data_IF_369885534033
#
_entry.id   IF_369885534033
#
_cell.length_a   1.000
_cell.length_b   1.000
_cell.length_c   1.000
_cell.angle_alpha   90.00
_cell.angle_beta   90.00
_cell.angle_gamma   90.00
#
_symmetry.space_group_name_H-M   'P 1'
#
loop_
_entity.id
_entity.type
_entity.pdbx_description
1 polymer ?
#
# COMPACT_ATOMS: atom_id res chain seq x y z
N UNK A 1 -3.45 4.06 0.32
CA UNK A 1 -1.66 3.55 0.52
C UNK A 1 -1.41 3.98 -0.80
N UNK A 2 0.42 4.04 -0.47
CA UNK A 2 0.88 4.52 -2.11
C UNK A 2 1.01 3.25 -2.56
N UNK A 3 1.43 2.94 -3.95
CA UNK A 3 1.49 1.91 -4.40
C UNK A 3 3.09 2.01 -5.18
N UNK A 4 3.09 2.97 -5.71
CA UNK A 4 4.14 3.30 -6.24
C UNK A 4 5.31 3.97 -5.55
N UNK A 5 5.13 4.21 -4.46
CA UNK A 5 6.18 4.26 -3.26
C UNK A 5 6.78 3.35 -2.56
N UNK A 6 5.70 2.39 -2.59
CA UNK A 6 5.94 0.91 -1.68
C UNK A 6 7.31 0.35 -2.69
N UNK A 7 6.64 0.35 -4.15
CA UNK A 7 7.68 -0.21 -5.30
C UNK A 7 8.94 -0.15 -5.44
N UNK A 8 9.12 1.17 -5.00
CA UNK A 8 10.20 2.27 -5.63
C UNK A 8 11.74 1.36 -3.78
N UNK A 9 10.81 1.75 -2.54
CA UNK A 9 11.30 1.28 -1.52
C UNK A 9 11.97 -0.80 -1.49
N UNK A 10 10.52 -1.14 -1.86
CA UNK A 10 10.95 -2.57 -2.06
C UNK A 10 11.86 -2.77 -2.92
N UNK A 11 11.84 -2.35 -4.27
CA UNK A 11 13.22 -2.96 -5.20
C UNK A 11 13.92 -2.82 -4.40
N UNK A 12 14.76 -1.34 -4.24
CA UNK A 12 15.89 -1.05 -3.51
C UNK A 12 16.03 -2.15 -2.37
N UNK A 13 15.27 -2.38 -1.60
CA UNK A 13 15.31 -3.80 -0.67
C UNK A 13 15.81 -4.77 -0.88
N UNK A 14 15.03 -5.21 -2.10
CA UNK A 14 15.31 -6.85 -2.55
C UNK A 14 16.81 -6.50 -3.82
N UNK A 15 17.24 -5.42 -3.76
CA UNK A 15 18.75 -5.65 -4.64
C UNK A 15 20.07 -5.30 -3.66
N UNK A 16 19.66 -4.62 -2.67
CA UNK A 16 20.57 -4.75 -1.49
C UNK A 16 20.47 -5.90 -0.53
N UNK A 17 19.39 -6.72 -0.43
CA UNK A 17 19.04 -7.95 -0.07
C UNK A 17 19.78 -8.68 -0.32
N UNK A 18 19.97 -8.92 -2.08
CA UNK A 18 20.66 -9.87 -2.77
C UNK A 18 21.91 -9.60 -2.17
N UNK A 19 22.49 -7.97 -2.42
CA UNK A 19 23.84 -7.72 -2.34
C UNK A 19 24.95 -8.40 -0.66
N UNK A 20 23.20 -7.99 0.20
CA UNK A 20 24.48 -8.51 1.58
C UNK A 20 24.69 -10.12 1.23
N UNK A 21 23.78 -11.10 0.53
CA UNK A 21 24.00 -12.54 0.29
C UNK A 21 24.75 -12.89 -0.40
N UNK A 22 25.11 -11.77 -1.16
CA UNK A 22 26.26 -11.96 -1.96
C UNK A 22 28.21 -11.68 -1.27
N UNK A 23 27.96 -10.60 -0.26
CA UNK A 23 28.91 -10.60 0.97
C UNK A 23 28.72 -11.82 2.05
N UNK A 24 27.68 -11.87 2.18
CA UNK A 24 27.76 -13.08 3.05
C UNK A 24 28.48 -14.26 2.71
N UNK A 25 27.93 -14.66 1.45
CA UNK A 25 28.73 -15.61 0.72
C UNK A 25 29.97 -15.33 0.42
N UNK A 26 30.86 -14.62 0.09
CA UNK A 26 32.18 -14.47 0.31
C UNK A 26 33.15 -14.31 1.39
N UNK A 27 32.39 -13.78 2.65
CA UNK A 27 32.83 -13.90 3.98
C UNK A 27 33.03 -15.43 4.24
N UNK A 28 32.07 -15.95 3.99
CA UNK A 28 31.66 -17.80 4.47
C UNK A 28 33.24 -18.06 3.54
N UNK A 29 33.06 -17.89 2.51
CA UNK A 29 34.04 -18.83 1.86
C UNK A 29 35.80 -18.28 2.32
N UNK A 30 35.80 -17.20 3.16
CA UNK A 30 37.09 -17.23 3.97
C UNK A 30 37.37 -18.09 5.62
N UNK A 31 35.79 -18.68 5.56
CA UNK A 31 36.24 -19.94 6.76
C UNK A 31 35.80 -19.56 7.99
N UNK A 32 36.15 -20.22 9.22
CA UNK A 32 36.18 -19.87 10.41
C UNK A 32 37.57 -19.21 11.05
N UNK A 33 37.47 -17.99 10.64
CA UNK A 33 38.83 -17.31 10.76
C UNK A 33 38.64 -15.88 11.28
N UNK A 34 39.46 -15.36 12.61
CA UNK A 34 38.86 -13.77 12.34
C UNK A 34 39.19 -13.12 11.47
N UNK A 35 38.26 -11.66 11.49
CA UNK A 35 38.38 -10.40 10.59
C UNK A 35 39.88 -10.00 10.39
N UNK A 36 40.75 -10.13 11.80
CA UNK A 36 41.96 -8.80 11.91
C UNK A 36 41.52 -7.54 11.92
N UNK A 37 39.98 -7.01 11.59
CA UNK A 37 39.66 -5.89 12.05
C UNK A 37 37.90 -5.35 12.12
N UNK A 38 37.28 -3.65 12.49
CA UNK A 38 35.93 -3.77 11.71
C UNK A 38 36.11 -3.56 10.49
N UNK A 39 36.53 -3.21 9.52
CA UNK A 39 36.67 -2.87 8.18
C UNK A 39 37.67 -3.92 7.75
N UNK A 40 36.45 -4.90 6.86
CA UNK A 40 36.90 -6.03 5.74
C UNK A 40 36.51 -5.57 4.32
N UNK A 41 37.57 -6.51 3.67
CA UNK A 41 37.13 -7.03 2.43
C UNK A 41 36.32 -8.54 2.64
N UNK A 42 34.77 -8.16 1.87
CA UNK A 42 34.21 -9.47 1.91
C UNK A 42 34.77 -10.98 0.80
N UNK A 43 34.92 -10.03 -0.03
CA UNK A 43 36.23 -10.87 -1.21
C UNK A 43 36.99 -10.54 -1.17
N UNK A 44 37.65 -12.35 -0.39
CA UNK A 44 38.83 -12.20 -0.40
C UNK A 44 40.10 -12.07 -1.22
N UNK A 45 41.18 -11.66 -1.46
CA UNK A 45 42.27 -11.59 -2.33
C UNK A 45 42.50 -12.74 -2.80
N UNK A 46 42.65 -12.84 -3.90
CA UNK A 46 43.50 -14.03 -4.75
C UNK A 46 42.10 -15.09 -4.68
N UNK A 47 40.94 -14.74 -4.38
CA UNK A 47 39.77 -15.74 -4.70
C UNK A 47 39.78 -15.86 -6.41
N UNK A 48 39.62 -17.36 -6.45
CA UNK A 48 39.90 -17.65 -8.27
C UNK A 48 38.45 -17.77 -9.13
N UNK A 49 37.45 -17.37 -7.99
CA UNK A 49 36.45 -16.99 -9.03
C UNK A 49 35.74 -15.65 -9.30
N UNK A 50 36.70 -15.10 -8.79
CA UNK A 50 36.84 -12.99 -9.17
C UNK A 50 37.69 -12.55 -10.06
N UNK A 51 37.83 -11.69 -10.83
CA UNK A 51 38.96 -10.95 -11.37
C UNK A 51 40.01 -9.69 -10.52
N UNK A 52 39.27 -9.93 -9.26
CA UNK A 52 40.05 -8.67 -8.54
C UNK A 52 41.32 -9.27 -7.72
N UNK A 53 42.31 -8.63 -7.82
CA UNK A 53 43.61 -9.36 -7.11
C UNK A 53 43.15 -9.06 -6.19
N UNK A 54 43.28 -7.88 -5.17
CA UNK A 54 43.24 -7.28 -4.16
C UNK A 54 42.29 -7.53 -3.44
N UNK A 55 41.37 -8.34 -3.44
CA UNK A 55 39.94 -8.39 -2.81
C UNK A 55 39.09 -7.41 -3.43
N UNK A 56 37.59 -7.60 -3.42
CA UNK A 56 36.84 -6.53 -3.54
C UNK A 56 35.50 -6.03 -2.24
N UNK A 57 34.70 -5.51 -2.19
CA UNK A 57 33.77 -5.40 -1.72
C UNK A 57 34.17 -5.38 -0.29
N UNK A 58 34.67 -3.73 0.27
CA UNK A 58 34.29 -3.70 1.35
C UNK A 58 33.18 -3.59 2.16
N UNK A 59 33.36 -4.40 3.24
CA UNK A 59 32.49 -4.29 4.57
C UNK A 59 32.90 -4.19 5.94
N UNK A 60 31.68 -3.51 6.57
CA UNK A 60 31.73 -3.43 8.06
C UNK A 60 31.46 -4.69 9.08
N UNK A 61 31.80 -5.38 9.60
CA UNK A 61 31.70 -5.63 10.78
C UNK A 61 31.93 -5.70 12.29
N UNK A 62 30.84 -6.16 13.10
CA UNK A 62 31.00 -5.71 14.40
C UNK A 62 31.44 -7.52 14.97
N UNK A 63 31.35 -8.36 13.96
CA UNK A 63 31.36 -9.52 14.73
C UNK A 63 32.78 -10.11 13.66
N UNK A 64 33.80 -10.71 15.27
CA UNK A 64 35.05 -10.75 14.67
C UNK A 64 35.47 -12.38 14.28
N UNK A 65 34.65 -12.62 13.17
CA UNK A 65 34.78 -13.83 12.71
C UNK A 65 34.28 -13.73 11.20
N UNK A 66 34.51 -14.19 10.26
CA UNK A 66 33.92 -13.98 8.90
C UNK A 66 33.02 -15.21 8.94
N UNK A 67 33.45 -16.53 9.07
CA UNK A 67 32.00 -17.52 8.90
C UNK A 67 30.54 -17.08 9.35
N UNK A 68 30.61 -16.32 10.32
CA UNK A 68 29.58 -16.10 11.53
C UNK A 68 29.01 -14.80 10.58
N UNK A 69 29.89 -13.87 10.04
CA UNK A 69 29.61 -12.80 9.47
C UNK A 69 28.57 -12.98 8.59
N UNK A 70 29.47 -13.62 7.53
CA UNK A 70 29.14 -13.83 6.05
C UNK A 70 27.73 -15.08 6.83
N UNK A 71 27.17 -16.07 7.65
CA UNK A 71 25.54 -16.43 7.52
C UNK A 71 24.99 -15.88 7.96
N UNK A 72 25.18 -14.78 9.23
CA UNK A 72 24.23 -13.50 9.30
C UNK A 72 24.04 -12.37 8.45
N UNK A 73 25.16 -12.08 7.71
CA UNK A 73 24.54 -11.33 6.50
C UNK A 73 23.70 -12.04 5.20
N UNK A 74 23.85 -13.00 5.41
CA UNK A 74 23.18 -13.67 3.99
C UNK A 74 21.56 -14.05 4.82
N UNK A 75 21.69 -14.57 6.21
CA UNK A 75 20.22 -14.65 6.74
C UNK A 75 19.38 -13.41 6.76
N UNK A 76 20.34 -12.26 7.01
CA UNK A 76 19.37 -10.78 7.03
C UNK A 76 19.01 -10.35 5.89
N UNK A 77 19.81 -10.65 4.62
CA UNK A 77 19.93 -10.48 3.21
C UNK A 77 18.39 -11.17 2.66
N UNK A 78 18.36 -12.00 2.97
CA UNK A 78 16.92 -13.22 2.64
C UNK A 78 15.92 -12.20 3.52
N UNK A 79 15.82 -11.68 4.74
CA UNK A 79 14.77 -11.39 5.74
C UNK A 79 14.53 -10.10 4.83
N UNK A 80 15.12 -9.32 4.65
CA UNK A 80 15.02 -7.77 4.16
C UNK A 80 14.58 -8.14 2.92
N UNK A 81 14.64 -9.26 1.56
CA UNK A 81 13.97 -9.64 0.58
C UNK A 81 12.16 -9.66 1.22
N UNK A 82 12.55 -10.74 2.15
CA UNK A 82 11.09 -11.60 2.44
C UNK A 82 10.50 -9.92 3.08
N UNK A 83 10.79 -9.19 4.00
CA UNK A 83 10.30 -8.58 4.23
C UNK A 83 9.45 -6.99 3.21
N UNK A 84 10.61 -6.72 2.25
CA UNK A 84 10.45 -5.66 1.00
C UNK A 84 9.05 -6.52 0.73
N UNK A 85 9.38 -7.47 0.07
CA UNK A 85 8.13 -8.05 -1.00
C UNK A 85 6.97 -8.04 0.05
N UNK A 86 6.79 -8.37 1.49
CA UNK A 86 5.92 -8.98 1.71
C UNK A 86 5.03 -8.56 3.27
N UNK A 87 5.60 -7.49 3.91
CA UNK A 87 5.65 -6.45 4.99
C UNK A 87 6.08 -5.45 4.88
N UNK A 88 6.42 -5.30 4.21
CA UNK A 88 6.33 -3.19 4.53
C UNK A 88 5.54 -2.29 4.05
N UNK A 89 4.10 -3.11 3.48
CA UNK A 89 2.67 -2.44 3.93
C UNK A 89 2.10 -2.06 4.51
N UNK A 90 2.91 -2.89 5.91
CA UNK A 90 2.33 -3.00 7.45
C UNK A 90 2.84 -1.28 7.99
N UNK A 91 2.03 -0.50 9.20
CA UNK A 91 2.24 0.56 9.38
C UNK A 91 3.82 0.57 9.98
N UNK A 92 4.12 -0.41 10.68
CA UNK A 92 5.74 -0.53 11.15
C UNK A 92 6.60 -0.89 10.40
N UNK A 93 6.22 -1.34 9.01
CA UNK A 93 6.92 -2.11 7.80
C UNK A 93 8.40 -1.20 7.86
N UNK A 94 8.12 0.49 7.71
CA UNK A 94 9.54 0.72 7.11
C UNK A 94 9.77 0.91 8.90
N UNK A 95 10.10 0.64 10.09
CA UNK A 95 10.63 0.56 11.17
C UNK A 95 11.49 -0.54 11.41
N UNK A 96 10.85 -1.68 10.78
CA UNK A 96 11.56 -3.23 10.71
C UNK A 96 12.45 -3.30 9.70
N UNK A 97 11.94 -2.39 8.70
CA UNK A 97 13.00 -1.98 7.27
C UNK A 97 14.69 -1.34 7.48
N UNK A 98 14.02 -0.52 8.14
CA UNK A 98 15.69 0.55 8.78
C UNK A 98 16.25 -0.75 9.63
N UNK A 99 16.10 -1.05 10.59
CA UNK A 99 16.40 -1.77 11.63
C UNK A 99 17.24 -3.12 10.86
N UNK A 100 16.08 -3.75 9.72
CA UNK A 100 17.16 -4.60 9.23
C UNK A 100 18.66 -4.60 8.05
N UNK A 101 18.01 -2.98 7.96
CA UNK A 101 19.34 -2.51 6.77
C UNK A 101 20.16 -2.10 7.94
N UNK A 102 20.15 -1.63 9.53
CA UNK A 102 21.08 -1.22 9.88
C UNK A 102 21.94 -2.51 10.42
N UNK A 103 21.06 -3.42 10.96
CA UNK A 103 21.43 -4.79 11.21
C UNK A 103 22.64 -5.36 10.52
N UNK A 104 21.96 -5.60 9.07
CA UNK A 104 23.35 -6.38 8.21
C UNK A 104 24.07 -5.26 7.49
N UNK A 105 24.29 -4.01 7.88
CA UNK A 105 25.46 -3.02 8.01
C UNK A 105 26.67 -3.59 9.10
N UNK A 106 25.82 -3.73 10.11
CA UNK A 106 26.71 -4.68 11.03
C UNK A 106 26.98 -5.63 11.20
N UNK A 107 26.74 -6.40 10.25
CA UNK A 107 27.38 -7.76 10.04
C UNK A 107 27.98 -8.03 8.91
N UNK A 108 28.69 -7.37 8.57
CA UNK A 108 28.96 -7.55 7.11
C UNK A 108 28.52 -7.37 5.59
N UNK A 109 27.29 -6.54 5.64
CA UNK A 109 26.64 -6.82 4.21
C UNK A 109 26.81 -5.55 3.12
N UNK A 110 28.12 -4.88 3.86
CA UNK A 110 28.81 -3.92 2.29
C UNK A 110 28.36 -2.56 3.08
N UNK A 111 29.30 -1.76 2.70
CA UNK A 111 29.59 -0.57 3.18
C UNK A 111 28.59 0.72 2.22
N UNK A 112 29.08 0.12 1.03
CA UNK A 112 27.73 0.79 0.06
C UNK A 112 26.71 0.88 0.29
N UNK A 113 26.06 0.39 0.87
CA UNK A 113 24.25 0.13 1.02
C UNK A 113 23.75 1.45 1.95
N UNK A 114 24.89 2.27 2.51
CA UNK A 114 24.50 2.78 3.88
C UNK A 114 23.88 4.11 2.89
N UNK A 115 24.38 4.73 1.49
CA UNK A 115 23.76 5.46 0.56
C UNK A 115 22.54 5.45 0.53
N UNK A 116 22.31 4.28 0.13
CA UNK A 116 21.11 3.84 -0.70
C UNK A 116 19.81 3.71 0.38
N UNK A 117 19.93 2.66 1.18
CA UNK A 117 18.71 2.22 2.00
C UNK A 117 18.27 3.82 3.12
N UNK A 118 19.22 4.41 3.21
CA UNK A 118 18.58 5.89 3.83
C UNK A 118 17.42 6.64 3.18
N UNK A 119 17.57 6.69 2.02
CA UNK A 119 16.53 7.41 1.19
C UNK A 119 15.02 6.55 0.74
N UNK A 120 15.57 5.07 0.61
CA UNK A 120 14.83 4.09 0.29
C UNK A 120 13.54 3.83 1.59
N UNK A 121 14.21 3.95 3.18
CA UNK A 121 13.87 4.28 4.49
C UNK A 121 12.69 5.22 4.25
N UNK A 122 13.39 6.08 4.26
CA UNK A 122 12.80 7.34 3.98
C UNK A 122 11.62 7.52 2.83
N UNK A 123 11.77 7.15 1.73
CA UNK A 123 10.83 7.07 1.01
C UNK A 123 9.58 5.72 1.78
N UNK A 124 9.88 4.25 2.19
CA UNK A 124 9.04 3.23 2.87
C UNK A 124 8.23 4.26 3.94
N UNK A 125 8.51 5.25 4.60
CA UNK A 125 7.65 6.47 5.90
C UNK A 125 6.63 6.49 5.44
N UNK A 126 6.61 7.06 3.69
CA UNK A 126 5.48 7.52 2.69
C UNK A 126 4.57 6.27 2.67
N UNK A 127 4.62 5.28 2.69
CA UNK A 127 3.87 4.89 1.87
C UNK A 127 2.00 4.76 2.45
N UNK A 128 1.78 4.96 3.55
CA UNK A 128 0.56 5.25 4.13
C UNK A 128 0.39 6.82 4.53
N UNK A 129 1.36 7.84 4.42
CA UNK A 129 0.97 9.30 4.95
C UNK A 129 0.96 10.18 2.96
N UNK A 130 -0.10 10.50 3.57
CA UNK A 130 -0.12 11.86 2.64
C UNK A 130 0.36 12.73 1.77
N UNK A 131 0.59 12.37 0.49
CA UNK A 131 1.58 13.38 -0.46
C UNK A 131 1.56 14.53 -0.48
N UNK A 132 1.07 15.66 0.26
CA UNK A 132 0.74 17.17 0.16
C UNK A 132 1.61 18.02 0.00
N UNK A 133 2.58 17.87 0.57
CA UNK A 133 3.68 18.98 0.18
C UNK A 133 4.45 18.49 -0.80
N UNK A 134 4.69 17.33 -1.75
CA UNK A 134 4.69 17.04 -2.99
C UNK A 134 3.77 17.51 -4.28
N UNK A 135 2.74 17.35 -3.97
CA UNK A 135 1.53 18.13 -4.61
C UNK A 135 1.83 19.86 -4.90
N UNK A 136 2.22 20.16 -3.53
CA UNK A 136 2.13 21.68 -3.82
C UNK A 136 3.83 22.34 -4.46
N UNK A 137 4.63 20.53 -4.32
CA UNK A 137 6.03 21.41 -5.12
C UNK A 137 5.82 20.84 -6.61
N UNK A 138 5.60 19.57 -6.97
CA UNK A 138 5.43 19.57 -8.22
C UNK A 138 4.23 20.22 -9.08
N UNK A 139 4.85 20.97 -9.98
CA UNK A 139 3.32 21.24 -11.03
C UNK A 139 2.84 20.28 -12.13
N UNK A 140 1.91 20.31 -11.86
CA UNK A 140 0.37 19.27 -12.69
C UNK A 140 1.31 18.83 -14.38
N UNK A 141 2.21 20.03 -15.48
CA UNK A 141 2.33 19.14 -15.91
C UNK A 141 4.09 18.14 -16.09
N UNK A 142 4.36 18.40 -15.14
CA UNK A 142 5.76 17.78 -14.50
C UNK A 142 5.59 16.44 -13.96
N UNK A 143 4.26 16.98 -12.50
CA UNK A 143 3.62 14.93 -12.09
C UNK A 143 3.08 14.24 -13.64
N UNK A 144 2.65 14.90 -14.71
CA UNK A 144 2.22 14.33 -15.05
C UNK A 144 3.03 13.21 -16.41
N UNK A 145 4.62 13.74 -16.51
CA UNK A 145 5.68 13.82 -17.41
C UNK A 145 6.01 12.59 -16.44
N UNK A 146 6.94 12.69 -15.03
CA UNK A 146 7.40 12.11 -14.05
C UNK A 146 6.61 10.94 -13.70
N UNK A 147 4.91 10.79 -13.95
CA UNK A 147 4.15 9.53 -13.36
C UNK A 147 4.24 8.28 -14.67
N UNK A 148 4.19 9.22 -16.29
CA UNK A 148 4.22 8.51 -16.88
C UNK A 148 6.21 7.89 -17.41
N UNK A 149 7.28 8.68 -16.96
CA UNK A 149 8.21 7.90 -16.61
C UNK A 149 8.39 6.75 -15.54
N UNK A 150 7.94 7.21 -14.35
CA UNK A 150 8.46 6.38 -13.45
C UNK A 150 8.89 5.12 -13.83
N UNK A 151 7.87 4.07 -14.19
CA UNK A 151 8.41 2.61 -14.46
C UNK A 151 9.76 2.89 -14.84
N UNK A 152 10.22 3.24 -15.75
CA UNK A 152 11.27 3.36 -16.60
C UNK A 152 12.41 4.17 -15.67
N UNK A 153 12.09 5.10 -15.02
CA UNK A 153 12.66 5.70 -14.07
C UNK A 153 13.42 4.62 -13.25
N UNK A 154 12.67 3.63 -12.60
CA UNK A 154 13.01 2.38 -11.78
C UNK A 154 13.43 1.46 -12.28
N UNK A 155 12.98 0.90 -13.70
CA UNK A 155 14.07 -0.37 -14.13
C UNK A 155 14.99 -0.10 -14.78
N UNK A 156 15.25 0.96 -15.44
CA UNK A 156 16.77 1.38 -15.73
C UNK A 156 18.13 1.20 -14.82
N UNK A 157 17.62 2.08 -13.65
CA UNK A 157 18.97 1.90 -12.69
C UNK A 157 18.81 0.65 -11.74
N UNK A 158 17.65 -0.04 -12.07
CA UNK A 158 17.57 -1.29 -11.38
C UNK A 158 18.28 -2.24 -12.12
N UNK A 159 18.81 -2.05 -13.56
CA UNK A 159 18.96 -3.44 -14.21
C UNK A 159 20.51 -3.10 -14.02
N UNK A 160 20.83 -1.38 -14.14
CA UNK A 160 22.15 -0.93 -14.21
C UNK A 160 23.24 -1.31 -13.22
N UNK A 161 22.00 -1.28 -11.94
CA UNK A 161 22.63 -1.47 -10.42
C UNK A 161 23.07 -3.00 -10.09
N UNK A 162 22.27 -3.61 -11.22
CA UNK A 162 22.34 -5.51 -11.07
C UNK A 162 23.50 -5.60 -11.75
N UNK A 163 23.62 -4.92 -12.97
CA UNK A 163 25.02 -5.41 -14.02
C UNK A 163 26.28 -4.84 -13.12
N UNK A 164 26.46 -3.67 -12.08
CA UNK A 164 27.01 -3.44 -11.70
C UNK A 164 27.67 -3.87 -10.74
N UNK A 165 26.80 -4.46 -9.72
CA UNK A 165 26.49 -5.37 -8.50
C UNK A 165 27.84 -6.81 -8.97
N UNK A 166 27.22 -7.17 -10.17
CA UNK A 166 27.96 -8.08 -11.12
C UNK A 166 28.73 -8.08 -11.36
N UNK A 167 29.48 -6.98 -11.84
CA UNK A 167 30.67 -6.72 -12.31
C UNK A 167 31.90 -6.16 -10.95
N UNK A 168 31.13 -5.64 -9.71
CA UNK A 168 31.62 -5.25 -8.41
C UNK A 168 32.57 -7.15 -7.93
N UNK A 169 31.21 -7.73 -7.63
CA UNK A 169 31.59 -9.14 -7.21
C UNK A 169 32.44 -9.56 -8.00
N UNK A 170 32.55 -10.38 -9.64
CA UNK A 170 33.32 -10.96 -10.21
C UNK A 170 34.35 -10.51 -11.30
N UNK A 171 34.02 -9.06 -11.57
CA UNK A 171 35.15 -8.63 -12.24
C UNK A 171 35.51 -8.76 -13.88
N UNK A 172 34.64 -9.61 -14.53
CA UNK A 172 34.49 -10.31 -15.31
C UNK A 172 34.06 -9.67 -17.12
N UNK A 173 34.67 -9.21 -18.02
CA UNK A 173 33.34 -9.12 -18.94
C UNK A 173 34.82 -9.60 -20.27
N UNK A 174 33.68 -10.29 -20.90
CA UNK A 174 34.55 -10.86 -22.02
C UNK A 174 35.83 -9.55 -23.08
N UNK A 175 36.82 -10.24 -23.40
CA UNK A 175 37.71 -8.97 -24.10
C UNK A 175 37.64 -7.91 -23.13
N UNK A 176 37.50 -7.78 -22.28
CA UNK A 176 38.27 -6.41 -21.43
C UNK A 176 39.00 -6.76 -19.85
N UNK A 177 40.80 -6.50 -20.34
CA UNK A 177 41.58 -6.40 -19.58
C UNK A 177 41.98 -5.56 -18.30
N UNK A 178 41.52 -4.35 -19.03
CA UNK A 178 41.63 -2.83 -18.11
C UNK A 178 41.12 -3.26 -16.88
N UNK A 179 41.23 -3.72 -15.63
CA UNK A 179 40.63 -3.63 -14.40
C UNK A 179 40.43 -2.03 -13.59
N UNK A 180 41.84 -1.16 -13.77
CA UNK A 180 41.09 -0.05 -13.19
C UNK A 180 40.42 0.87 -14.21
N UNK A 181 39.73 0.75 -15.38
CA UNK A 181 39.15 1.43 -16.66
C UNK A 181 37.68 0.21 -15.97
N UNK A 182 37.84 -1.12 -15.54
CA UNK A 182 36.33 -1.86 -15.28
C UNK A 182 35.85 -1.04 -14.06
N UNK A 183 36.72 -1.27 -12.88
CA UNK A 183 36.14 -0.48 -11.32
C UNK A 183 35.61 1.23 -11.93
N UNK A 184 36.33 1.51 -12.48
CA UNK A 184 35.71 3.38 -13.10
C UNK A 184 34.64 3.20 -13.57
N UNK A 185 34.30 2.13 -14.44
CA UNK A 185 33.14 2.20 -14.98
C UNK A 185 32.03 1.58 -14.16
N UNK A 186 32.40 0.92 -12.89
CA UNK A 186 31.44 0.21 -12.40
C UNK A 186 30.83 1.33 -11.24
N UNK A 187 31.85 1.93 -10.65
CA UNK A 187 31.42 3.20 -10.03
C UNK A 187 31.31 3.89 -10.46
N UNK A 188 31.06 4.69 -11.93
CA UNK A 188 29.88 5.35 -12.49
C UNK A 188 28.79 4.93 -12.87
N UNK A 189 28.19 3.51 -12.91
CA UNK A 189 27.24 2.96 -12.94
C UNK A 189 26.54 3.12 -11.72
N UNK A 190 27.01 3.05 -10.16
CA UNK A 190 26.88 2.74 -8.96
C UNK A 190 26.29 4.37 -9.01
N UNK A 191 26.79 4.85 -9.11
CA UNK A 191 26.53 6.64 -8.65
C UNK A 191 25.63 7.35 -9.89
N UNK A 192 25.33 6.78 -11.43
CA UNK A 192 23.99 7.51 -12.17
C UNK A 192 23.32 6.52 -11.54
N UNK A 193 23.22 5.14 -11.37
CA UNK A 193 22.01 4.86 -10.93
C UNK A 193 21.30 4.77 -9.22
N UNK A 194 22.11 5.39 -8.57
CA UNK A 194 21.47 6.06 -7.21
C UNK A 194 20.38 7.55 -7.74
N UNK A 195 21.63 8.22 -8.34
CA UNK A 195 20.55 9.44 -8.60
C UNK A 195 19.54 9.14 -9.79
N UNK A 196 19.28 8.43 -10.24
CA UNK A 196 18.28 8.00 -11.10
C UNK A 196 17.26 7.33 -10.16
N UNK A 197 18.05 6.32 -9.10
CA UNK A 197 17.08 6.27 -8.32
C UNK A 197 16.22 7.46 -7.13
N UNK A 198 16.99 8.43 -6.76
CA UNK A 198 16.15 9.34 -6.24
C UNK A 198 15.68 10.36 -7.55
N UNK A 199 15.74 10.36 -8.34
CA UNK A 199 14.31 11.08 -9.38
C UNK A 199 13.35 9.47 -9.13
N UNK A 200 13.55 8.30 -9.22
CA UNK A 200 12.28 7.28 -9.35
C UNK A 200 11.72 7.15 -8.42
N UNK A 201 12.28 8.24 -7.39
CA UNK A 201 11.19 8.22 -5.67
C UNK A 201 10.24 9.37 -5.96
N UNK A 202 10.81 10.40 -6.43
CA UNK A 202 10.28 11.93 -7.04
C UNK A 202 8.81 10.84 -7.59
N UNK A 203 9.63 10.18 -9.18
CA UNK A 203 8.37 9.71 -10.01
C UNK A 203 7.52 9.12 -9.07
N UNK A 204 7.87 8.39 -8.55
CA UNK A 204 6.65 7.61 -7.38
C UNK A 204 5.54 8.07 -6.99
N UNK A 205 6.47 9.20 -6.27
CA UNK A 205 5.29 10.21 -5.71
C UNK A 205 4.45 11.17 -6.37
N UNK A 206 5.08 11.29 -7.42
CA UNK A 206 4.28 12.06 -8.64
C UNK A 206 3.31 10.49 -9.06
N UNK A 207 3.73 9.70 -9.57
CA UNK A 207 2.74 8.44 -9.48
C UNK A 207 1.05 8.45 -8.69
N UNK A 208 1.71 8.42 -7.32
CA UNK A 208 0.76 8.14 -6.23
C UNK A 208 -0.09 9.36 -6.12
N UNK A 209 0.04 10.23 -6.45
CA UNK A 209 -0.12 11.28 -6.36
C UNK A 209 -1.41 11.48 -7.72
N UNK A 210 -1.25 11.20 -8.83
CA UNK A 210 -2.21 11.60 -10.35
C UNK A 210 -3.13 9.98 -10.06
N UNK A 211 -2.60 9.23 -9.33
CA UNK A 211 -3.70 7.75 -8.94
C UNK A 211 -5.01 8.27 -7.99
N UNK A 212 -4.00 9.04 -7.31
CA UNK A 212 -5.06 9.23 -6.06
C UNK A 212 -6.13 10.43 -6.52
N UNK A 213 -5.69 11.43 -7.52
CA UNK A 213 -6.16 12.58 -8.18
C UNK A 213 -7.21 12.07 -9.32
N UNK A 214 -7.00 10.86 -9.67
CA UNK A 214 -7.58 10.30 -10.61
C UNK A 214 -8.87 9.64 -10.09
N UNK A 215 -8.52 8.94 -8.53
CA UNK A 215 -9.73 8.12 -8.57
C UNK A 215 -10.32 9.05 -7.78
N UNK A 216 -9.99 10.04 -6.77
CA UNK A 216 -10.72 11.14 -6.43
C UNK A 216 -11.91 11.88 -7.21
N UNK A 217 -11.20 12.08 -8.60
CA UNK A 217 -12.33 12.93 -9.78
C UNK A 217 -13.08 11.72 -10.45
N UNK A 218 -12.55 10.44 -10.35
CA UNK A 218 -13.67 9.56 -10.97
C UNK A 218 -14.76 9.70 -9.89
N UNK A 219 -14.58 9.52 -8.48
CA UNK A 219 -15.71 9.13 -7.33
C UNK A 219 -15.96 10.83 -7.11
N UNK A 220 -15.87 11.88 -7.55
CA UNK A 220 -16.00 13.22 -7.74
C UNK A 220 -17.73 13.58 -8.54
N UNK A 221 -17.95 12.95 -9.68
CA UNK A 221 -19.26 12.69 -10.29
C UNK A 221 -19.59 11.14 -9.96
N UNK A 222 -19.77 10.53 -8.69
CA UNK A 222 -20.78 9.46 -8.32
C UNK A 222 -21.46 9.84 -7.13
N UNK A 223 -22.60 8.76 -7.47
CA UNK A 223 -23.59 9.07 -6.18
C UNK A 223 -23.15 7.65 -5.79
N UNK A 224 -22.65 7.22 -3.84
CA UNK A 224 -22.14 6.74 -3.33
C UNK A 224 -23.80 6.10 -3.03
N UNK A 225 -24.21 4.37 -3.34
CA UNK A 225 -24.85 3.66 -2.44
C UNK A 225 -24.46 3.18 -1.62
N UNK A 226 -25.05 3.27 0.15
CA UNK A 226 -24.39 2.47 1.21
C UNK A 226 -25.28 1.98 1.51
N UNK A 227 -25.09 0.70 2.60
CA UNK A 227 -26.07 -0.23 2.89
C UNK A 227 -26.01 -1.13 4.25
N UNK A 228 -26.67 -1.07 4.87
CA UNK A 228 -26.47 -2.20 6.02
C UNK A 228 -27.29 -3.67 5.82
N UNK A 229 -26.97 -4.58 6.22
CA UNK A 229 -27.77 -5.30 5.85
C UNK A 229 -27.45 -6.73 7.16
N UNK A 230 -28.20 -7.58 7.50
CA UNK A 230 -28.00 -8.37 8.18
C UNK A 230 -28.18 -9.92 7.61
N UNK A 231 -30.03 -9.93 6.60
CA UNK A 231 -29.89 -10.96 6.19
C UNK A 231 -29.78 -11.07 4.53
N UNK A 232 -29.38 -10.14 3.91
CA UNK A 232 -29.13 -9.82 2.23
C UNK A 232 -30.29 -8.56 1.69
N UNK A 233 -31.25 -8.99 2.40
CA UNK A 233 -32.39 -8.45 1.84
C UNK A 233 -32.32 -6.70 1.25
N UNK A 234 -31.79 -5.76 2.51
CA UNK A 234 -31.21 -4.49 1.75
C UNK A 234 -30.27 -4.48 1.01
N UNK A 235 -28.78 -5.05 0.81
CA UNK A 235 -28.25 -5.62 -0.51
C UNK A 235 -28.92 -5.47 -1.40
N UNK A 236 -29.68 -6.16 -1.74
CA UNK A 236 -30.64 -7.13 -2.53
C UNK A 236 -31.11 -6.01 -3.04
N UNK A 237 -32.12 -4.81 -2.28
CA UNK A 237 -32.61 -3.58 -2.80
C UNK A 237 -31.86 -2.39 -3.16
N UNK A 238 -30.34 -2.17 -2.45
CA UNK A 238 -29.26 -1.55 -2.84
C UNK A 238 -28.88 -1.83 -4.44
N UNK A 239 -29.09 -3.50 -4.69
CA UNK A 239 -28.49 -3.49 -6.30
C UNK A 239 -29.34 -3.00 -7.08
N UNK A 240 -30.68 -2.89 -6.70
CA UNK A 240 -31.37 -2.56 -7.90
C UNK A 240 -31.72 -1.35 -8.00
N UNK A 241 -31.35 -0.94 -6.43
CA UNK A 241 -30.72 1.69 -6.87
C UNK A 241 -30.04 1.23 -7.69
N UNK A 242 -28.84 0.86 -7.75
CA UNK A 242 -27.85 1.01 -8.04
C UNK A 242 -27.73 0.77 -9.47
N UNK A 243 -28.29 -0.53 -10.33
CA UNK A 243 -28.73 -0.90 -11.47
C UNK A 243 -29.38 0.31 -12.21
N UNK A 244 -30.80 0.84 -11.53
CA UNK A 244 -32.18 1.74 -12.15
C UNK A 244 -30.77 3.53 -12.08
N UNK A 245 -30.34 3.64 -11.04
CA UNK A 245 -29.16 4.64 -11.56
C UNK A 245 -28.52 4.60 -12.48
N UNK A 246 -27.47 3.66 -13.09
CA UNK A 246 -26.77 3.14 -13.78
C UNK A 246 -27.83 3.17 -15.20
N UNK A 247 -28.69 2.63 -15.37
CA UNK A 247 -29.55 2.52 -16.33
C UNK A 247 -29.48 4.16 -16.92
N UNK A 248 -30.04 4.98 -15.63
CA UNK A 248 -29.84 6.54 -15.99
C UNK A 248 -28.73 7.03 -16.85
N UNK A 249 -27.80 6.62 -16.26
CA UNK A 249 -26.22 7.24 -17.15
C UNK A 249 -25.84 8.19 -16.00
N UNK A 250 -26.03 7.33 -14.71
CA UNK A 250 -25.11 7.85 -13.40
C UNK A 250 -24.24 7.34 -13.28
N UNK A 251 -23.10 7.66 -12.89
CA UNK A 251 -21.97 6.84 -12.15
C UNK A 251 -21.98 6.28 -10.90
N UNK A 252 -22.35 5.40 -10.45
CA UNK A 252 -22.75 4.83 -8.67
C UNK A 252 -21.91 4.04 -8.19
N UNK A 253 -21.27 4.07 -7.09
CA UNK A 253 -20.75 3.22 -6.57
C UNK A 253 -21.02 2.73 -5.63
N UNK A 254 -21.29 1.64 -5.31
CA UNK A 254 -22.46 0.43 -4.32
C UNK A 254 -21.25 0.19 -3.53
N UNK A 255 -21.36 0.41 -2.34
CA UNK A 255 -20.72 -0.11 -0.66
C UNK A 255 -21.35 -0.63 0.61
N UNK A 256 -21.02 -1.76 1.44
CA UNK A 256 -21.46 -1.68 2.66
C UNK A 256 -21.14 -0.50 3.61
N UNK A 257 -21.80 -0.68 4.82
CA UNK A 257 -21.68 0.90 4.95
C UNK A 257 -20.37 1.04 6.38
N UNK A 258 -19.85 -0.72 6.33
CA UNK A 258 -18.40 -0.57 7.45
C UNK A 258 -17.49 -0.45 6.06
N UNK A 259 -17.91 -0.50 5.20
CA UNK A 259 -16.65 0.03 3.89
C UNK A 259 -16.30 1.32 3.43
N UNK A 260 -17.41 1.84 3.58
CA UNK A 260 -16.87 3.16 3.45
C UNK A 260 -16.11 4.35 4.24
N UNK A 261 -14.83 4.93 3.83
CA UNK A 261 -13.95 5.47 4.56
C UNK A 261 -14.13 6.78 4.53
N UNK A 262 -14.86 7.77 3.57
CA UNK A 262 -15.15 8.84 3.19
C UNK A 262 -15.71 9.18 2.29
N UNK A 263 -16.47 10.11 2.09
CA UNK A 263 -17.68 10.80 1.62
C UNK A 263 -17.24 11.91 0.41
N UNK A 264 -15.96 12.50 0.50
CA UNK A 264 -14.97 13.29 -0.05
C UNK A 264 -15.21 12.77 -1.91
N UNK A 265 -15.79 13.74 -2.29
CA UNK A 265 -15.90 13.85 -3.89
C UNK A 265 -17.37 13.41 -4.44
N UNK A 266 -18.07 12.11 -3.56
CA UNK A 266 -19.28 12.08 -4.14
C UNK A 266 -20.33 13.06 -4.01
N UNK A 267 -21.06 13.27 -5.47
CA UNK A 267 -21.98 14.61 -5.82
C UNK A 267 -23.71 13.76 -4.78
N UNK A 268 -23.67 12.86 -4.15
CA UNK A 268 -24.82 12.51 -3.21
C UNK A 268 -24.41 11.05 -3.02
N UNK A 269 -25.26 10.73 -1.85
CA UNK A 269 -25.27 9.71 -0.82
C UNK A 269 -26.63 8.90 -1.29
N UNK A 270 -27.03 7.88 -1.26
CA UNK A 270 -28.04 6.91 -0.91
C UNK A 270 -27.95 5.97 0.30
N UNK A 271 -28.64 6.04 1.18
CA UNK A 271 -28.55 5.29 2.42
C UNK A 271 -29.63 3.86 2.17
N UNK A 272 -29.32 2.83 2.48
CA UNK A 272 -30.55 1.76 2.94
C UNK A 272 -30.31 1.45 4.19
N UNK A 273 -31.08 1.13 5.22
CA UNK A 273 -31.14 0.63 5.95
C UNK A 273 -32.29 -0.88 6.59
N UNK A 274 -32.43 -1.58 7.18
CA UNK A 274 -33.62 -1.94 7.69
C UNK A 274 -33.75 -1.57 9.09
N UNK A 275 -35.26 -1.85 9.11
CA UNK A 275 -35.62 -1.36 11.03
C UNK A 275 -35.84 -2.99 11.30
N UNK A 276 -34.82 -2.77 12.17
CA UNK A 276 -35.28 -4.18 13.87
C UNK A 276 -35.54 -4.05 14.74
N UNK A 277 -36.57 -4.45 15.20
CA UNK A 277 -37.22 -4.32 16.80
C UNK A 277 -37.71 -2.74 16.63
N UNK A 278 -38.34 -1.88 15.72
CA UNK A 278 -38.14 -0.45 16.15
C UNK A 278 -36.80 0.32 16.17
N UNK A 279 -35.93 0.31 15.35
CA UNK A 279 -35.22 0.08 15.61
C UNK A 279 -34.06 0.61 14.74
N UNK A 280 -33.07 1.59 13.83
CA UNK A 280 -32.81 1.66 12.80
C UNK A 280 -31.38 1.10 12.91
N UNK A 281 -30.79 0.43 11.70
CA UNK A 281 -29.37 -0.22 11.74
C UNK A 281 -28.27 0.16 12.60
N UNK A 282 -27.55 -0.02 13.67
CA UNK A 282 -26.81 0.40 14.60
C UNK A 282 -25.41 1.26 13.35
N UNK A 283 -24.97 0.17 12.32
CA UNK A 283 -24.13 0.85 11.22
C UNK A 283 -24.23 1.85 10.84
N UNK A 284 -25.38 1.90 10.39
CA UNK A 284 -26.34 3.15 9.51
C UNK A 284 -25.66 4.40 10.68
N UNK A 285 -26.00 4.15 11.99
CA UNK A 285 -26.15 5.40 12.82
C UNK A 285 -24.85 5.69 13.17
N UNK A 286 -23.68 4.64 13.09
CA UNK A 286 -22.57 5.00 13.73
C UNK A 286 -21.72 5.93 12.46
N UNK A 287 -22.34 5.68 10.98
CA UNK A 287 -21.97 6.17 9.75
C UNK A 287 -22.60 7.35 9.91
N UNK A 288 -23.53 8.11 10.11
CA UNK A 288 -24.37 9.43 10.09
C UNK A 288 -23.23 10.33 11.33
N UNK A 289 -22.61 9.38 12.16
CA UNK A 289 -22.10 10.17 13.51
C UNK A 289 -20.80 10.63 12.76
N UNK A 290 -20.16 9.80 12.47
CA UNK A 290 -18.94 9.85 11.97
C UNK A 290 -18.97 10.62 10.55
N UNK A 291 -19.78 10.72 9.69
CA UNK A 291 -19.76 11.64 8.48
C UNK A 291 -20.58 12.86 8.83
N UNK A 292 -21.09 13.10 9.82
CA UNK A 292 -22.43 14.38 9.51
C UNK A 292 -22.12 15.37 9.03
N UNK A 293 -20.67 16.23 9.15
CA UNK A 293 -20.54 17.32 8.66
C UNK A 293 -20.56 17.09 6.72
N UNK A 294 -20.29 15.92 6.14
CA UNK A 294 -20.23 15.85 5.22
C UNK A 294 -21.15 15.19 4.63
N UNK A 295 -22.19 14.38 5.09
CA UNK A 295 -23.56 14.14 4.70
C UNK A 295 -24.64 15.67 4.53
N UNK A 296 -24.43 16.35 5.63
CA UNK A 296 -24.78 17.74 5.73
C UNK A 296 -24.76 18.80 4.58
N UNK A 297 -23.82 18.13 3.43
CA UNK A 297 -23.08 19.47 2.71
C UNK A 297 -23.85 18.29 1.35
N UNK A 298 -24.59 17.28 1.28
CA UNK A 298 -24.04 16.26 0.07
C UNK A 298 -26.26 16.09 0.21
N UNK A 299 -26.27 16.06 -1.17
CA UNK A 299 -27.94 15.81 -1.34
C UNK A 299 -27.74 14.07 -0.74
N UNK A 300 -29.02 13.46 -0.10
CA UNK A 300 -28.72 12.41 0.91
C UNK A 300 -30.32 11.85 0.62
N UNK A 301 -30.42 11.10 0.34
CA UNK A 301 -31.90 9.84 0.29
C UNK A 301 -31.46 8.91 1.07
N UNK A 302 -32.75 8.58 1.54
CA UNK A 302 -32.79 7.55 2.43
C UNK A 302 -33.72 6.35 1.80
N UNK A 303 -33.37 4.84 1.82
CA UNK A 303 -34.53 3.98 1.72
C UNK A 303 -34.26 3.09 2.86
N UNK A 304 -35.16 2.52 3.30
CA UNK A 304 -35.96 1.33 4.01
C UNK A 304 -36.79 0.47 3.97
N UNK A 305 -36.19 -0.71 4.52
CA UNK A 305 -37.20 -1.93 4.55
C UNK A 305 -38.07 -1.86 5.45
N UNK A 306 -39.50 -2.05 4.49
CA UNK A 306 -40.70 -1.91 5.27
C UNK A 306 -41.16 -3.66 5.43
N UNK A 307 -43.02 -3.50 5.58
CA UNK A 307 -42.89 -4.49 5.91
C UNK A 307 -43.33 -5.89 4.48
N UNK A 308 -43.57 -7.22 5.14
CA UNK A 308 -43.21 -8.23 3.79
C UNK A 308 -45.18 -8.24 3.35
N UNK A 309 -45.76 -7.72 4.42
CA UNK A 309 -47.42 -8.41 4.01
C UNK A 309 -47.62 -6.82 3.66
N UNK A 310 -48.62 -7.02 2.79
CA UNK A 310 -48.60 -5.70 2.17
C UNK A 310 -50.49 -4.98 2.85
N UNK A 311 -50.17 -4.78 3.93
CA UNK A 311 -51.37 -3.93 5.24
C UNK A 311 -50.98 -2.63 5.23
N UNK A 312 -52.22 -1.75 4.73
CA UNK A 312 -51.71 -0.63 5.08
C UNK A 312 -51.52 0.16 6.52
N UNK A 313 -52.07 -0.50 7.08
CA UNK A 313 -51.17 -0.51 8.63
C UNK A 313 -50.24 -0.54 9.44
N UNK A 314 -49.48 -1.91 8.49
CA UNK A 314 -47.87 -1.83 8.72
C UNK A 314 -47.47 -0.93 7.90
N UNK A 315 -47.47 -0.54 6.91
CA UNK A 315 -46.70 0.37 6.07
C UNK A 315 -46.80 1.57 7.21
N UNK A 316 -48.11 2.03 7.59
CA UNK A 316 -48.18 3.19 7.94
C UNK A 316 -47.61 3.37 9.40
N UNK A 317 -47.25 2.21 10.31
CA UNK A 317 -46.56 1.81 11.44
C UNK A 317 -45.30 2.09 11.11
N UNK A 318 -44.14 0.96 10.20
CA UNK A 318 -43.23 1.24 9.91
C UNK A 318 -42.63 3.17 9.38
N UNK A 319 -43.43 3.60 8.57
CA UNK A 319 -43.54 4.72 8.52
C UNK A 319 -43.23 5.92 9.67
N UNK A 320 -44.19 5.44 10.32
CA UNK A 320 -43.92 6.62 11.94
C UNK A 320 -42.46 6.06 12.69
N UNK A 321 -42.13 4.72 12.68
CA UNK A 321 -41.25 4.72 13.25
C UNK A 321 -39.99 4.81 12.52
N UNK A 322 -39.90 5.11 11.28
CA UNK A 322 -38.61 5.64 10.63
C UNK A 322 -38.17 7.15 10.57
N UNK A 323 -39.58 7.52 10.81
CA UNK A 323 -39.92 9.30 11.07
C UNK A 323 -39.36 9.56 12.45
N UNK A 324 -39.80 8.80 13.48
CA UNK A 324 -39.15 9.25 14.71
C UNK A 324 -37.93 8.51 15.63
N UNK A 325 -37.42 7.85 14.41
CA UNK A 325 -35.87 7.13 14.55
C UNK A 325 -34.80 8.15 13.58
N UNK A 326 -35.58 9.45 12.76
CA UNK A 326 -35.26 10.37 11.91
C UNK A 326 -34.84 11.56 12.84
N UNK A 327 -35.85 11.84 13.77
CA UNK A 327 -36.10 12.92 13.97
C UNK A 327 -34.86 12.78 15.83
N UNK A 328 -34.05 11.85 15.47
CA UNK A 328 -32.46 11.96 16.44
C UNK A 328 -31.44 12.74 16.10
N UNK A 329 -31.59 13.18 14.06
CA UNK A 329 -30.77 13.31 13.53
C UNK A 329 -31.47 14.53 13.03
N UNK A 330 -31.56 15.58 13.83
CA UNK A 330 -32.17 16.84 13.31
C UNK A 330 -31.61 17.80 12.27
N UNK A 331 -30.21 17.31 11.82
CA UNK A 331 -29.44 17.83 10.76
C UNK A 331 -29.27 17.06 9.81
N UNK A 332 -30.11 15.77 9.64
CA UNK A 332 -30.03 15.23 8.44
C UNK A 332 -31.48 15.57 7.61
N UNK A 333 -31.41 16.61 6.66
CA UNK A 333 -32.45 16.58 6.09
C UNK A 333 -32.29 15.88 3.94
N UNK A 334 -32.83 14.59 4.32
CA UNK A 334 -33.13 14.08 2.98
C UNK A 334 -33.89 14.54 1.81
N UNK A 335 -32.82 14.33 1.04
CA UNK A 335 -33.53 14.70 -0.82
C UNK A 335 -35.50 13.85 -1.29
N UNK A 336 -35.10 12.36 -0.52
CA UNK A 336 -36.24 11.43 -0.18
C UNK A 336 -36.11 10.25 0.84
N UNK A 337 -37.17 9.97 1.32
CA UNK A 337 -37.19 9.40 1.57
C UNK A 337 -38.50 7.99 1.84
N UNK A 338 -38.07 6.69 1.01
CA UNK A 338 -38.48 5.55 0.79
C UNK A 338 -38.71 4.47 1.43
N UNK A 339 -39.72 3.64 1.42
CA UNK A 339 -40.12 2.39 2.42
C UNK A 339 -40.49 1.28 0.99
N UNK A 340 -39.27 0.46 1.07
CA UNK A 340 -39.45 -0.92 0.15
C UNK A 340 -39.97 -1.87 0.50
N UNK A 341 -40.61 -2.98 0.06
CA UNK A 341 -41.22 -3.71 0.79
C UNK A 341 -40.13 -4.50 1.18
N UNK A 342 -40.34 -5.43 2.24
CA UNK A 342 -39.18 -6.28 2.78
C UNK A 342 -39.66 -7.47 2.55
N UNK A 343 -38.46 -8.60 2.86
CA UNK A 343 -38.66 -9.53 2.49
C UNK A 343 -38.85 -10.64 3.85
N UNK A 344 -39.39 -11.61 4.22
CA UNK A 344 -38.93 -12.46 5.29
C UNK A 344 -38.59 -13.98 5.13
N UNK A 345 -37.48 -14.34 5.35
CA UNK A 345 -37.29 -15.64 4.55
C UNK A 345 -37.01 -16.23 6.26
N UNK A 346 -37.63 -17.50 6.55
CA UNK A 346 -37.19 -17.73 7.96
C UNK A 346 -36.15 -18.71 7.97
N UNK A 347 -35.50 -19.60 6.54
CA UNK A 347 -34.15 -19.77 6.79
C UNK A 347 -33.24 -19.29 6.64
N UNK A 348 -33.34 -17.82 6.37
CA UNK A 348 -32.07 -16.87 7.01
C UNK A 348 -32.22 -16.46 8.24
N UNK A 349 -33.10 -16.84 9.18
CA UNK A 349 -32.83 -16.06 10.85
C UNK A 349 -31.98 -16.98 11.47
N UNK A 350 -31.48 -16.22 12.12
CA UNK A 350 -30.11 -16.63 13.06
C UNK A 350 -30.56 -16.78 14.26
N UNK A 351 -30.36 -17.37 15.33
CA UNK A 351 -30.50 -17.29 16.63
C UNK A 351 -30.56 -15.73 17.33
N UNK A 352 -31.30 -15.41 18.33
CA UNK A 352 -32.58 -15.72 18.75
C UNK A 352 -33.91 -15.59 17.90
N UNK A 353 -33.82 -15.25 16.44
CA UNK A 353 -35.05 -14.43 15.45
C UNK A 353 -35.41 -15.78 15.19
N UNK A 354 -34.69 -17.19 15.12
CA UNK A 354 -35.41 -18.36 14.60
C UNK A 354 -36.62 -18.69 15.35
N UNK A 355 -36.58 -18.10 16.60
CA UNK A 355 -38.19 -18.82 17.41
C UNK A 355 -39.43 -17.74 17.36
N UNK A 356 -39.26 -16.58 16.27
CA UNK A 356 -40.04 -16.04 16.13
C UNK A 356 -41.04 -17.08 15.13
N UNK A 357 -42.26 -17.29 15.52
CA UNK A 357 -43.51 -18.04 15.00
C UNK A 357 -43.88 -17.34 13.40
N UNK A 358 -43.48 -17.87 11.91
CA UNK A 358 -43.66 -17.22 11.27
C UNK A 358 -45.25 -17.33 10.47
#
# INVERSE_FOLDING_TARGET
>A
MNRATRINAAAVGVLFGIGGITHGIGEILQGNRPTGGLFINAIAAGSRWTRWVEGSEGAFTLVPNFLLTGILAVLLGLAIIYWSLRRLHKPWGPGVYLLLFVLLFLVGGGIGQVIFFIPAWWVATRIHRPLTWWRKVLPPGFQKLLAALWPALLIIPLVSMTVALYLAVFGYVPGFANMARLLNITLAMVGVSWLLFLLAFVAGFAYDIRYSLGHDAAQADAILITFATRHGSTAEVADAVAETLRERGLTVDLRPVNEVQTLAGYRGVVMGAPLYLFRWHKDVKHFLADHQQAIAELPTAIFALGPFEDKPEDWAGVRAQLDKELTRFPWLQPVAIEIVGGKFDPATLRFPYNLVPG
#
